data_IF_084721533177
#
_entry.id   IF_084721533177
#
_cell.length_a   1.000
_cell.length_b   1.000
_cell.length_c   1.000
_cell.angle_alpha   90.00
_cell.angle_beta   90.00
_cell.angle_gamma   90.00
#
_symmetry.space_group_name_H-M   'P 1'
#
loop_
_entity.id
_entity.type
_entity.pdbx_description
1 polymer ?
#
# COMPACT_ATOMS: atom_id res chain seq x y z
N UNK A 1 27.30 -14.18 66.24
CA UNK A 1 27.73 -14.14 65.34
C UNK A 1 28.06 -14.29 63.85
N UNK A 2 27.52 -14.10 62.58
CA UNK A 2 28.04 -14.57 61.43
C UNK A 2 27.65 -15.22 60.41
N UNK A 3 26.35 -15.59 61.36
CA UNK A 3 25.54 -16.75 60.19
C UNK A 3 23.94 -16.26 59.80
N UNK A 4 23.21 -15.35 60.82
CA UNK A 4 22.05 -14.68 60.40
C UNK A 4 22.00 -13.49 59.64
N UNK A 5 22.96 -12.98 59.05
CA UNK A 5 23.03 -11.47 58.17
C UNK A 5 23.35 -11.58 56.99
N UNK A 6 23.15 -12.92 56.26
CA UNK A 6 23.49 -13.47 54.96
C UNK A 6 22.19 -13.83 53.95
N UNK A 7 21.10 -13.71 54.71
CA UNK A 7 19.79 -14.09 54.11
C UNK A 7 19.17 -12.59 53.99
N UNK A 8 19.53 -11.25 54.55
CA UNK A 8 18.51 -10.12 54.34
C UNK A 8 19.11 -9.35 53.27
N UNK A 9 20.66 -9.81 52.87
CA UNK A 9 21.27 -8.75 51.48
C UNK A 9 21.02 -9.97 50.68
N UNK A 10 20.18 -10.81 50.48
CA UNK A 10 19.49 -11.57 48.64
C UNK A 10 18.29 -10.72 48.28
N UNK A 11 17.37 -10.13 49.13
CA UNK A 11 16.34 -9.39 49.03
C UNK A 11 16.13 -7.87 49.00
N UNK A 12 17.24 -7.66 47.80
CA UNK A 12 17.73 -6.35 47.62
C UNK A 12 17.48 -5.94 46.22
N UNK A 13 16.85 -5.68 45.09
CA UNK A 13 17.32 -5.31 43.74
C UNK A 13 16.80 -6.64 42.57
N UNK A 14 16.16 -6.83 42.40
CA UNK A 14 15.26 -7.69 40.99
C UNK A 14 14.27 -6.81 41.07
N UNK A 15 14.41 -5.64 41.31
CA UNK A 15 13.24 -4.74 40.45
C UNK A 15 13.64 -5.11 38.63
N UNK A 16 12.62 -5.88 38.21
CA UNK A 16 12.45 -6.57 36.98
C UNK A 16 12.32 -4.68 36.58
N UNK A 17 13.26 -4.09 36.00
CA UNK A 17 12.97 -3.58 35.05
C UNK A 17 11.81 -4.28 33.74
N UNK A 18 10.84 -4.09 33.45
CA UNK A 18 9.83 -4.31 32.54
C UNK A 18 10.24 -3.58 31.77
N UNK A 19 10.28 -4.31 30.64
CA UNK A 19 10.59 -3.08 29.65
C UNK A 19 9.51 -2.38 29.46
N UNK A 20 9.58 -0.55 29.59
CA UNK A 20 8.87 0.08 29.29
C UNK A 20 8.51 0.13 27.75
N UNK A 21 6.81 -0.46 27.24
CA UNK A 21 6.78 -0.43 25.99
C UNK A 21 6.83 0.68 25.42
N UNK A 22 7.56 1.48 25.78
CA UNK A 22 7.58 3.00 25.21
C UNK A 22 7.20 2.86 23.52
N UNK A 23 5.95 3.44 23.41
CA UNK A 23 6.02 3.60 21.57
C UNK A 23 4.60 3.00 20.80
N UNK A 24 3.99 2.21 21.71
CA UNK A 24 3.21 1.10 20.53
C UNK A 24 1.96 1.32 20.21
N UNK A 25 2.09 2.94 20.95
CA UNK A 25 0.11 3.98 20.58
C UNK A 25 0.90 5.15 20.95
N UNK A 26 1.65 5.89 19.50
CA UNK A 26 2.09 7.31 19.82
C UNK A 26 2.57 8.19 18.73
N UNK A 27 1.81 8.90 18.44
CA UNK A 27 1.85 9.98 17.01
C UNK A 27 3.47 10.62 17.61
N UNK A 28 3.71 10.91 19.06
CA UNK A 28 4.62 12.15 19.02
C UNK A 28 5.84 11.69 18.49
N UNK A 29 6.33 10.84 18.45
CA UNK A 29 8.08 10.76 17.79
C UNK A 29 7.78 9.99 16.08
N UNK A 30 6.57 10.77 15.58
CA UNK A 30 6.19 10.36 14.12
C UNK A 30 5.97 11.84 13.30
N UNK A 31 6.11 11.13 11.83
CA UNK A 31 5.60 12.24 10.88
C UNK A 31 4.02 12.88 11.18
N UNK A 32 3.43 12.39 11.97
CA UNK A 32 2.34 13.19 11.47
C UNK A 32 2.03 13.93 13.22
N UNK A 33 3.38 13.90 13.84
CA UNK A 33 3.81 15.07 14.83
C UNK A 33 3.91 16.46 13.89
N UNK A 34 3.06 17.19 13.97
CA UNK A 34 3.61 18.83 13.09
C UNK A 34 3.29 19.59 13.77
N UNK A 35 3.27 19.22 15.58
CA UNK A 35 3.66 19.97 16.42
C UNK A 35 4.86 20.78 16.44
N UNK A 36 5.44 22.32 17.02
CA UNK A 36 6.88 22.66 17.27
C UNK A 36 7.77 22.36 17.83
N UNK A 37 7.69 21.13 18.91
CA UNK A 37 8.25 20.06 19.49
C UNK A 37 8.74 19.03 18.66
N UNK A 38 8.33 19.25 17.24
CA UNK A 38 8.45 17.42 16.25
C UNK A 38 9.93 17.83 15.80
N UNK A 39 10.63 16.56 15.82
CA UNK A 39 11.62 16.37 14.44
C UNK A 39 11.22 16.05 13.33
N UNK A 40 9.88 15.81 12.72
CA UNK A 40 9.34 15.67 11.44
C UNK A 40 9.84 16.68 10.61
N UNK A 41 10.14 16.39 8.80
CA UNK A 41 10.38 17.43 8.35
C UNK A 41 9.07 18.34 7.84
N UNK A 42 8.16 17.89 8.27
CA UNK A 42 6.93 18.93 8.13
C UNK A 42 6.11 19.52 9.18
N UNK A 43 6.59 20.62 9.85
CA UNK A 43 6.20 20.97 11.55
C UNK A 43 6.12 22.10 11.47
N UNK A 44 5.21 22.68 12.26
CA UNK A 44 4.53 24.01 12.54
C UNK A 44 5.70 24.45 13.56
N UNK A 45 6.02 25.64 13.57
CA UNK A 45 7.16 26.93 14.79
C UNK A 45 6.66 27.04 15.49
N UNK A 46 4.94 27.47 15.37
CA UNK A 46 4.03 27.82 16.47
C UNK A 46 3.52 27.35 17.59
N UNK A 47 2.80 25.91 16.65
CA UNK A 47 1.71 25.15 17.82
C UNK A 47 2.15 24.32 18.09
N UNK A 48 1.86 23.80 19.64
CA UNK A 48 2.64 23.03 20.08
C UNK A 48 1.82 21.87 20.23
N UNK A 49 0.54 21.65 20.50
CA UNK A 49 -0.93 20.20 20.72
C UNK A 49 -0.23 19.35 19.24
N UNK A 50 -0.27 18.57 19.87
CA UNK A 50 0.30 17.40 18.89
C UNK A 50 -1.54 16.96 17.72
N UNK A 51 -2.04 17.24 18.50
CA UNK A 51 -3.37 16.48 17.97
C UNK A 51 -4.15 17.77 17.09
N UNK A 52 -4.43 18.85 17.37
CA UNK A 52 -4.66 19.80 17.18
C UNK A 52 -5.14 20.05 15.18
N UNK A 53 -3.85 19.16 14.65
CA UNK A 53 -3.87 19.21 13.37
C UNK A 53 -4.65 18.07 12.39
N UNK A 54 -5.07 17.43 13.10
CA UNK A 54 -6.48 16.22 13.03
C UNK A 54 -7.56 16.40 13.60
N UNK A 55 -7.46 16.88 15.12
CA UNK A 55 -8.73 16.86 16.16
C UNK A 55 -8.96 18.15 16.70
N UNK A 56 -10.22 18.27 16.97
CA UNK A 56 -10.29 19.32 17.76
C UNK A 56 -11.51 18.77 18.89
N UNK A 57 -11.93 19.76 20.20
CA UNK A 57 -12.69 19.27 20.85
C UNK A 57 -14.45 19.86 20.68
N UNK A 58 -14.29 21.26 19.92
CA UNK A 58 -15.11 21.88 19.53
C UNK A 58 -15.06 22.67 18.58
N UNK A 59 -16.47 23.41 17.62
CA UNK A 59 -16.05 23.85 16.47
C UNK A 59 -15.46 22.97 14.95
N UNK A 60 -15.56 22.13 14.76
CA UNK A 60 -15.15 20.40 14.04
C UNK A 60 -15.76 21.24 12.42
N UNK A 61 -15.10 20.81 11.80
CA UNK A 61 -15.36 20.94 10.41
C UNK A 61 -16.82 19.88 10.28
N UNK A 62 -17.20 20.57 9.80
CA UNK A 62 -18.53 19.48 9.26
C UNK A 62 -18.05 18.71 7.92
N UNK A 63 -17.71 17.62 8.32
CA UNK A 63 -17.75 16.48 7.64
C UNK A 63 -18.59 16.16 6.23
N UNK A 64 -18.88 15.93 4.83
CA UNK A 64 -19.21 15.52 4.26
C UNK A 64 -19.36 14.43 3.86
N UNK A 65 -19.29 13.37 4.88
CA UNK A 65 -19.82 11.85 4.89
C UNK A 65 -20.16 11.85 6.50
N UNK A 66 -21.80 12.42 6.87
CA UNK A 66 -22.59 12.76 7.68
C UNK A 66 -22.44 11.34 8.84
N UNK A 67 -22.65 10.19 8.14
CA UNK A 67 -22.16 8.77 8.67
C UNK A 67 -20.97 8.72 9.51
N UNK A 68 -19.74 9.48 9.33
CA UNK A 68 -18.69 9.57 10.33
C UNK A 68 -18.62 9.42 11.48
N UNK A 69 -19.03 8.46 12.53
CA UNK A 69 -18.96 8.52 13.94
C UNK A 69 -17.92 8.52 14.74
N UNK A 70 -16.62 8.91 13.89
CA UNK A 70 -15.07 9.15 14.72
C UNK A 70 -14.70 10.25 15.52
N UNK A 71 -13.93 10.79 15.92
CA UNK A 71 -14.04 11.99 16.59
C UNK A 71 -14.11 13.57 15.80
N UNK A 72 -14.05 14.31 16.34
CA UNK A 72 -14.17 15.78 16.01
C UNK A 72 -13.29 15.81 14.79
N UNK A 73 -12.92 16.65 13.49
CA UNK A 73 -12.30 16.82 12.79
C UNK A 73 -11.79 17.98 12.50
N UNK A 74 -10.30 18.73 12.77
CA UNK A 74 -10.07 19.85 12.52
C UNK A 74 -9.69 20.55 11.33
N UNK A 75 -10.15 19.77 10.08
CA UNK A 75 -9.68 20.66 9.37
C UNK A 75 -10.30 20.31 8.37
N UNK A 76 -10.70 21.44 7.03
CA UNK A 76 -11.20 21.35 5.94
C UNK A 76 -11.26 20.29 4.92
N UNK A 77 -12.76 19.63 4.56
CA UNK A 77 -12.10 18.37 3.43
C UNK A 77 -12.19 18.95 2.16
N UNK A 78 -11.96 18.42 1.04
CA UNK A 78 -11.90 18.64 -0.06
C UNK A 78 -13.23 18.23 -0.32
N UNK A 79 -14.54 19.04 -0.42
CA UNK A 79 -16.13 19.17 -0.75
C UNK A 79 -16.40 19.01 -2.54
N UNK A 80 -15.25 19.23 -3.13
CA UNK A 80 -15.41 18.51 -4.28
C UNK A 80 -15.17 17.32 -4.72
N UNK A 81 -15.90 16.72 -5.15
CA UNK A 81 -16.08 15.41 -5.61
C UNK A 81 -15.42 15.26 -6.98
N UNK A 82 -14.03 15.59 -7.23
CA UNK A 82 -13.50 15.69 -8.31
C UNK A 82 -12.12 14.55 -7.99
N UNK A 83 -11.61 13.75 -7.03
CA UNK A 83 -10.84 12.69 -7.13
C UNK A 83 -11.37 11.67 -8.35
N UNK A 84 -10.03 11.42 -8.91
CA UNK A 84 -10.47 9.96 -10.45
C UNK A 84 -10.19 8.81 -9.28
N UNK A 85 -11.21 8.40 -9.14
CA UNK A 85 -11.11 6.69 -8.16
C UNK A 85 -9.99 5.80 -9.40
N UNK A 86 -9.52 5.06 -8.44
CA UNK A 86 -9.23 3.66 -9.18
C UNK A 86 -9.78 3.20 -10.06
N UNK A 87 -9.95 2.43 -11.62
CA UNK A 87 -10.74 1.75 -12.07
C UNK A 87 -9.57 1.10 -13.21
N UNK A 88 -10.73 -0.14 -13.32
CA UNK A 88 -9.57 -1.58 -13.97
C UNK A 88 -10.63 -2.38 -14.81
N UNK A 89 -10.73 -3.08 -15.69
CA UNK A 89 -11.43 -4.36 -15.91
C UNK A 89 -11.54 -5.66 -15.47
N UNK A 90 -10.50 -5.58 -14.19
CA UNK A 90 -10.45 -6.96 -13.81
C UNK A 90 -11.28 -6.81 -12.13
N UNK A 91 -10.87 -5.63 -12.14
CA UNK A 91 -11.76 -4.83 -10.88
C UNK A 91 -13.25 -5.52 -10.44
N UNK A 92 -13.72 -5.71 -9.37
CA UNK A 92 -14.74 -6.40 -9.14
C UNK A 92 -16.02 -5.51 -8.50
N UNK A 93 -15.03 -4.67 -7.42
CA UNK A 93 -15.62 -3.65 -7.04
C UNK A 93 -15.53 -1.85 -7.84
N UNK A 94 -16.78 -1.38 -7.36
CA UNK A 94 -16.04 -0.36 -8.10
C UNK A 94 -16.26 1.02 -7.36
N UNK A 95 -14.48 1.18 -6.95
CA UNK A 95 -14.31 2.62 -5.48
C UNK A 95 -15.11 3.96 -6.75
N UNK A 96 -15.76 4.28 -4.99
CA UNK A 96 -16.34 5.45 -5.21
C UNK A 96 -15.38 6.94 -4.58
N UNK A 97 -16.03 8.15 -4.93
CA UNK A 97 -15.29 9.43 -4.47
C UNK A 97 -15.14 8.97 -2.59
N UNK A 98 -13.91 9.15 -2.54
CA UNK A 98 -13.01 9.17 -1.19
C UNK A 98 -14.38 9.37 -0.27
N UNK A 99 -14.26 8.69 0.50
CA UNK A 99 -15.43 9.09 2.17
C UNK A 99 -14.82 8.34 3.31
N UNK A 100 -15.60 8.59 4.75
CA UNK A 100 -15.16 8.40 6.14
C UNK A 100 -13.15 8.62 5.67
N UNK A 101 -12.87 7.82 6.42
CA UNK A 101 -11.51 8.00 7.31
C UNK A 101 -10.68 8.42 6.01
N UNK A 102 -10.70 7.43 4.68
CA UNK A 102 -9.96 8.14 3.77
C UNK A 102 -9.74 9.77 3.31
N UNK A 103 -10.90 9.97 3.18
CA UNK A 103 -11.53 11.70 2.80
C UNK A 103 -10.93 12.41 3.98
N UNK A 104 -10.74 12.18 5.16
CA UNK A 104 -9.54 12.64 6.25
C UNK A 104 -7.92 12.96 5.87
N UNK A 105 -7.48 12.00 5.47
CA UNK A 105 -6.39 11.67 5.09
C UNK A 105 -6.15 12.40 3.82
N UNK A 106 -6.73 12.60 2.96
CA UNK A 106 -6.35 13.02 1.66
C UNK A 106 -6.92 14.88 1.95
N UNK A 107 -7.55 15.24 3.09
CA UNK A 107 -7.21 16.79 3.62
C UNK A 107 -6.15 17.02 3.60
N UNK A 108 -5.41 16.11 4.14
CA UNK A 108 -3.21 16.78 3.85
C UNK A 108 -3.01 16.41 2.46
N UNK A 109 -3.07 14.85 2.12
CA UNK A 109 -2.46 14.00 1.54
C UNK A 109 -3.01 13.95 -0.27
N UNK A 110 -4.06 15.03 -0.59
CA UNK A 110 -4.18 15.37 -1.62
C UNK A 110 -3.56 16.83 -2.00
N UNK A 111 -2.94 17.28 -1.72
CA UNK A 111 -1.69 18.24 -1.73
C UNK A 111 -2.33 19.95 -1.94
N UNK A 112 -4.06 19.88 -1.91
CA UNK A 112 -4.70 21.09 -1.82
C UNK A 112 -4.92 22.30 -0.74
N UNK A 113 -5.03 21.32 0.58
CA UNK A 113 -5.38 21.74 1.28
C UNK A 113 -3.90 22.44 1.99
N UNK A 114 -3.69 23.59 2.31
CA UNK A 114 -2.45 24.12 3.46
C UNK A 114 -2.81 23.39 4.91
N UNK A 115 -1.69 22.88 5.70
CA UNK A 115 -1.54 22.32 6.77
C UNK A 115 -1.45 23.11 8.00
N UNK A 116 -1.38 24.44 7.46
CA UNK A 116 -1.21 25.69 8.78
C UNK A 116 -2.81 25.90 9.05
N UNK A 117 -3.75 25.38 8.36
CA UNK A 117 -4.88 25.84 8.99
C UNK A 117 -5.76 24.46 9.24
N UNK A 118 -5.74 24.32 10.67
CA UNK A 118 -6.71 23.53 11.26
C UNK A 118 -8.06 23.81 11.60
N UNK A 119 -8.80 23.76 10.58
CA UNK A 119 -10.27 24.35 10.92
C UNK A 119 -10.46 25.50 11.08
N UNK A 120 -11.35 26.21 12.17
CA UNK A 120 -11.28 27.41 12.70
C UNK A 120 -10.18 28.10 13.44
N UNK A 121 -9.27 27.06 13.70
CA UNK A 121 -7.89 27.81 14.11
C UNK A 121 -6.74 27.95 13.55
N UNK A 122 -6.83 29.35 13.16
CA UNK A 122 -5.30 29.74 12.39
C UNK A 122 -4.00 29.18 13.27
N UNK A 123 -2.90 28.18 13.02
CA UNK A 123 -2.31 27.47 13.68
C UNK A 123 -1.02 27.41 13.25
N UNK A 124 -0.73 28.14 11.91
CA UNK A 124 0.25 28.75 11.52
C UNK A 124 -0.07 29.22 10.23
N UNK A 125 0.24 30.58 9.93
CA UNK A 125 -0.15 30.95 8.44
C UNK A 125 1.17 30.41 7.72
N UNK A 126 2.48 29.67 8.03
CA UNK A 126 3.63 29.39 7.52
C UNK A 126 3.38 28.04 6.70
N UNK A 127 2.41 27.09 7.06
CA UNK A 127 2.48 25.38 6.40
C UNK A 127 1.67 25.74 5.09
N UNK A 128 1.97 25.55 4.14
CA UNK A 128 1.42 25.32 3.03
C UNK A 128 1.30 23.97 2.74
N UNK A 129 0.53 23.53 1.61
CA UNK A 129 -0.18 22.39 1.35
C UNK A 129 1.13 21.77 1.10
N UNK A 130 0.91 19.93 1.39
CA UNK A 130 1.62 19.17 1.38
C UNK A 130 2.03 18.96 -0.21
N UNK A 131 3.71 19.43 -0.13
CA UNK A 131 4.38 19.29 -1.49
C UNK A 131 4.89 18.08 -1.17
N UNK A 132 5.57 16.98 -2.65
CA UNK A 132 6.27 15.88 -2.79
C UNK A 132 7.35 16.19 -2.40
N UNK A 133 8.30 15.03 -1.91
CA UNK A 133 9.69 15.26 -1.62
C UNK A 133 10.70 14.82 -3.05
N UNK A 134 11.69 16.34 -3.18
CA UNK A 134 12.34 16.48 -4.16
C UNK A 134 12.75 15.26 -4.87
N UNK A 135 13.24 13.85 -3.87
CA UNK A 135 13.63 12.99 -4.49
C UNK A 135 12.47 11.59 -3.45
N UNK A 136 12.72 10.60 -3.89
CA UNK A 136 11.89 9.03 -3.27
C UNK A 136 10.38 9.31 -3.48
N UNK A 137 9.95 8.50 -2.73
CA UNK A 137 8.30 8.08 -2.53
C UNK A 137 7.37 9.19 -1.80
N UNK A 138 6.49 9.56 -2.70
CA UNK A 138 5.86 10.78 -2.10
C UNK A 138 4.65 10.36 -0.92
N UNK A 139 4.13 10.81 -0.47
CA UNK A 139 2.83 10.71 0.64
C UNK A 139 1.99 11.58 0.13
N UNK A 140 2.22 12.50 -1.13
CA UNK A 140 1.24 13.28 -2.07
C UNK A 140 0.67 12.57 -2.68
N UNK A 141 -0.46 12.24 -2.62
CA UNK A 141 -1.02 11.45 -3.98
C UNK A 141 -1.68 12.17 -4.55
N UNK A 142 -2.62 13.15 -3.84
CA UNK A 142 -3.29 14.24 -5.33
C UNK A 142 -4.93 13.56 -5.29
N UNK A 143 -5.24 14.47 -6.36
CA UNK A 143 -6.49 13.65 -6.84
C UNK A 143 -6.90 12.59 -7.65
N UNK A 144 -5.62 12.21 -8.55
CA UNK A 144 -5.53 10.85 -9.06
C UNK A 144 -5.05 10.06 -8.49
N UNK A 145 -6.26 8.67 -7.96
CA UNK A 145 -5.87 8.13 -7.39
C UNK A 145 -6.03 6.46 -8.34
N UNK A 146 -6.22 6.84 -9.47
CA UNK A 146 -5.80 5.58 -10.18
C UNK A 146 -4.80 4.80 -10.30
N UNK A 147 -3.54 5.37 -10.06
CA UNK A 147 -2.25 4.75 -9.35
C UNK A 147 -2.13 4.14 -8.11
N UNK A 148 -3.27 4.37 -7.58
CA UNK A 148 -2.91 3.87 -6.29
C UNK A 148 -3.86 2.54 -5.56
N UNK A 149 -3.85 1.48 -4.89
CA UNK A 149 -4.51 0.40 -4.34
C UNK A 149 -5.84 1.40 -3.89
N UNK A 150 -6.91 0.75 -4.29
CA UNK A 150 -8.28 1.45 -4.34
C UNK A 150 -8.84 2.01 -2.43
N UNK A 151 -9.47 2.56 -2.54
CA UNK A 151 -9.93 3.16 -1.07
C UNK A 151 -11.52 3.13 -1.30
N UNK A 152 -12.02 3.49 -0.49
CA UNK A 152 -13.59 3.64 -0.59
C UNK A 152 -14.64 2.51 -1.53
N UNK A 153 -13.93 1.57 -1.46
CA UNK A 153 -14.53 0.09 -2.27
C UNK A 153 -15.18 -0.90 -1.05
N UNK A 154 -16.14 -1.59 -1.80
CA UNK A 154 -16.52 -2.38 -0.94
C UNK A 154 -15.84 -4.21 -1.39
N UNK A 155 -15.18 -4.05 0.41
CA UNK A 155 -14.50 -5.71 0.32
C UNK A 155 -15.03 -6.91 -0.26
N UNK A 156 -14.28 -7.29 -0.82
CA UNK A 156 -14.59 -9.10 -0.91
C UNK A 156 -15.88 -9.40 -2.00
N UNK A 157 -16.15 -8.44 -2.98
CA UNK A 157 -16.97 -8.27 -3.72
C UNK A 157 -16.93 -9.84 -5.11
N UNK A 158 -15.73 -10.27 -5.38
CA UNK A 158 -15.10 -11.17 -5.88
C UNK A 158 -14.59 -12.52 -4.72
N UNK A 159 -15.45 -13.58 -4.07
CA UNK A 159 -15.29 -14.10 -3.30
C UNK A 159 -14.02 -14.94 -2.93
N UNK A 160 -14.16 -15.48 -4.30
CA UNK A 160 -12.85 -16.62 -4.55
C UNK A 160 -11.26 -15.81 -4.89
N UNK A 161 -11.00 -14.46 -4.77
CA UNK A 161 -10.06 -13.77 -4.46
C UNK A 161 -9.80 -12.90 -3.02
N UNK A 162 -10.03 -13.15 -2.39
CA UNK A 162 -10.23 -12.70 -0.97
C UNK A 162 -10.48 -13.28 0.21
N UNK A 163 -10.09 -13.33 1.18
CA UNK A 163 -10.22 -14.23 2.41
C UNK A 163 -11.67 -13.88 3.23
N UNK A 164 -12.51 -14.30 4.09
CA UNK A 164 -13.09 -13.96 4.55
C UNK A 164 -12.78 -12.42 5.50
N UNK A 165 -13.74 -11.48 5.53
CA UNK A 165 -13.91 -10.72 6.28
C UNK A 165 -13.83 -10.97 8.18
N UNK A 166 -14.60 -11.46 8.10
CA UNK A 166 -14.33 -12.07 9.79
C UNK A 166 -12.98 -12.55 9.96
N UNK A 167 -12.59 -13.45 8.86
CA UNK A 167 -10.86 -14.12 9.60
C UNK A 167 -10.32 -13.16 9.38
N UNK A 168 -9.94 -11.98 8.87
CA UNK A 168 -9.24 -10.64 8.46
C UNK A 168 -9.79 -9.79 9.60
N UNK A 169 -10.11 -9.85 10.18
CA UNK A 169 -10.43 -8.19 10.80
C UNK A 169 -10.60 -8.72 12.42
N UNK A 170 -10.81 -10.28 12.45
CA UNK A 170 -10.38 -10.88 13.72
C UNK A 170 -9.08 -11.42 14.34
N UNK A 171 -8.49 -12.13 13.36
CA UNK A 171 -6.91 -12.30 13.20
C UNK A 171 -5.55 -11.19 12.93
N UNK A 172 -5.98 -10.05 12.85
CA UNK A 172 -4.97 -9.07 12.44
C UNK A 172 -5.69 -7.59 12.85
N UNK A 173 -4.79 -6.34 12.99
CA UNK A 173 -5.25 -5.28 12.97
C UNK A 173 -5.77 -4.57 11.97
N UNK A 174 -6.04 -5.14 10.82
CA UNK A 174 -6.50 -4.58 9.51
C UNK A 174 -8.32 -4.27 9.97
N UNK A 175 -8.49 -3.15 9.53
CA UNK A 175 -10.07 -2.83 9.98
C UNK A 175 -10.95 -2.30 8.54
N UNK A 176 -11.62 -2.90 8.77
CA UNK A 176 -13.02 -2.95 7.47
C UNK A 176 -13.97 -1.96 7.94
N UNK A 177 -13.97 -0.56 7.41
CA UNK A 177 -15.46 0.04 7.77
C UNK A 177 -16.66 -0.41 7.13
N UNK A 178 -17.71 -0.37 8.57
CA UNK A 178 -19.05 -1.06 7.85
C UNK A 178 -19.86 0.29 7.66
N UNK A 179 -20.33 0.50 6.66
CA UNK A 179 -21.48 1.01 6.32
C UNK A 179 -22.48 0.73 5.73
N UNK A 180 -23.46 0.95 6.67
CA UNK A 180 -24.83 0.18 6.72
C UNK A 180 -24.84 -1.60 6.69
N UNK A 181 -24.81 -2.44 5.86
CA UNK A 181 -24.64 -3.73 5.76
C UNK A 181 -23.21 -4.45 5.12
N UNK A 182 -23.11 -3.18 4.80
CA UNK A 182 -21.49 -3.41 3.37
C UNK A 182 -20.51 -3.08 4.37
N UNK A 183 -18.81 -4.08 4.22
CA UNK A 183 -17.45 -3.16 4.63
C UNK A 183 -16.95 -2.95 3.50
N UNK A 184 -16.31 -1.98 3.62
CA UNK A 184 -15.38 -1.04 2.77
C UNK A 184 -13.64 -1.05 3.35
N UNK A 185 -12.95 -1.02 2.64
CA UNK A 185 -11.31 -0.65 2.00
C UNK A 185 -11.31 0.68 2.65
N UNK A 186 -10.79 1.29 3.46
CA UNK A 186 -10.35 2.68 3.24
C UNK A 186 -8.74 2.64 3.76
N UNK A 187 -8.32 4.14 3.82
CA UNK A 187 -6.83 3.95 4.41
C UNK A 187 -6.82 3.39 5.35
N UNK A 188 -7.49 3.56 6.56
CA UNK A 188 -7.26 2.49 7.91
C UNK A 188 -7.34 1.78 8.03
N UNK A 189 -6.98 1.09 6.81
CA UNK A 189 -7.75 -0.54 6.65
C UNK A 189 -6.10 -1.32 6.79
N UNK A 190 -5.01 -0.18 6.74
CA UNK A 190 -3.52 -0.83 5.81
C UNK A 190 -2.92 0.34 7.35
N UNK A 191 -3.49 1.67 7.18
CA UNK A 191 -2.63 2.84 8.41
C UNK A 191 -3.47 2.38 9.69
N UNK A 192 -2.69 2.84 10.66
CA UNK A 192 -3.48 3.43 11.99
C UNK A 192 -2.59 4.88 12.17
N UNK A 193 -3.04 5.63 11.51
CA UNK A 193 -2.36 7.15 12.31
C UNK A 193 -2.34 7.28 13.31
N UNK A 194 -2.43 6.71 14.50
CA UNK A 194 -2.27 6.86 15.80
C UNK A 194 -0.72 6.00 16.29
N UNK A 195 -0.62 5.18 15.32
CA UNK A 195 0.62 3.88 16.04
C UNK A 195 1.67 3.63 14.40
N UNK A 196 2.78 4.44 14.55
CA UNK A 196 3.87 4.07 14.28
C UNK A 196 4.95 2.61 13.80
N UNK A 197 4.53 2.44 15.32
CA UNK A 197 5.71 1.25 15.52
C UNK A 197 5.95 0.42 14.22
N UNK A 198 5.47 0.19 13.29
CA UNK A 198 5.91 -0.87 12.23
C UNK A 198 6.28 0.35 11.00
N UNK A 199 6.40 1.22 10.92
CA UNK A 199 6.87 2.44 10.18
C UNK A 199 5.38 2.63 9.49
N UNK A 200 5.85 3.72 8.77
CA UNK A 200 4.47 4.43 7.68
C UNK A 200 3.06 4.00 7.94
N UNK A 201 3.29 4.05 9.33
CA UNK A 201 1.77 3.88 9.81
C UNK A 201 1.03 2.48 9.95
N UNK A 202 1.76 1.18 9.36
CA UNK A 202 1.23 0.04 8.64
C UNK A 202 0.40 -0.77 10.25
N UNK A 203 -0.72 -1.24 10.15
CA UNK A 203 -1.04 -1.90 10.77
C UNK A 203 -0.46 -3.30 11.29
N UNK A 204 0.17 -3.88 10.34
CA UNK A 204 0.66 -5.10 10.06
C UNK A 204 2.53 -4.87 10.41
N UNK A 205 3.34 -5.83 10.64
CA UNK A 205 4.62 -5.69 10.60
C UNK A 205 5.20 -6.60 9.21
N UNK A 206 5.94 -5.88 7.72
CA UNK A 206 5.91 -6.13 6.71
C UNK A 206 7.68 -5.94 6.85
N UNK A 207 8.09 -6.36 7.83
CA UNK A 207 9.56 -6.39 7.88
C UNK A 207 10.65 -7.54 7.53
N UNK A 208 9.76 -8.67 7.37
CA UNK A 208 9.86 -10.05 7.37
C UNK A 208 9.47 -10.52 5.78
N UNK A 209 8.09 -9.99 5.88
CA UNK A 209 7.34 -10.26 4.46
C UNK A 209 6.94 -8.81 4.01
N UNK A 210 7.10 -8.26 2.91
CA UNK A 210 6.81 -7.04 2.25
C UNK A 210 5.41 -7.35 1.90
N UNK A 211 4.76 -8.24 1.71
CA UNK A 211 3.86 -8.47 0.59
C UNK A 211 2.17 -8.86 2.17
N UNK A 212 2.47 -9.01 3.13
CA UNK A 212 2.08 -9.22 4.63
C UNK A 212 0.77 -8.70 4.34
N UNK A 213 0.43 -7.40 3.96
CA UNK A 213 -0.84 -6.20 3.62
C UNK A 213 -1.16 -6.98 2.74
N UNK A 214 -0.84 -7.62 1.58
CA UNK A 214 -1.82 -7.46 0.28
C UNK A 214 -2.49 -9.17 1.03
N UNK A 215 -1.75 -10.36 1.15
CA UNK A 215 -1.86 -11.31 1.68
C UNK A 215 -3.11 -11.95 2.78
N UNK A 216 -2.86 -11.12 3.59
CA UNK A 216 -4.22 -11.13 4.82
C UNK A 216 -5.62 -10.74 4.01
N UNK A 217 -5.35 -10.41 3.41
CA UNK A 217 -6.48 -9.88 2.24
C UNK A 217 -6.97 -10.64 0.86
N UNK A 218 -6.05 -10.48 0.25
CA UNK A 218 -6.00 -11.40 -0.93
C UNK A 218 -5.51 -12.74 -0.91
N UNK A 219 -6.11 -13.68 -1.80
CA UNK A 219 -6.26 -14.87 -1.58
C UNK A 219 -6.60 -15.61 -3.37
N UNK A 220 -4.42 -15.26 -3.57
CA UNK A 220 -4.59 -15.94 -5.25
C UNK A 220 -4.39 -17.25 -5.35
N UNK A 221 -5.20 -17.71 -6.31
CA UNK A 221 -5.32 -19.24 -6.52
C UNK A 221 -3.58 -19.29 -6.64
N UNK A 222 -3.32 -20.62 -6.31
CA UNK A 222 -1.83 -21.21 -6.05
C UNK A 222 -0.71 -20.21 -6.19
N UNK A 223 -1.16 -19.19 -5.58
CA UNK A 223 0.30 -18.57 -5.27
C UNK A 223 1.23 -19.35 -3.95
N UNK A 224 0.19 -19.87 -3.21
CA UNK A 224 1.06 -20.11 -1.87
C UNK A 224 2.09 -21.55 -2.74
N UNK A 225 3.43 -21.96 -3.09
CA UNK A 225 4.09 -22.85 -3.21
C UNK A 225 4.94 -22.27 -4.41
N UNK A 226 4.55 -21.18 -5.15
CA UNK A 226 4.76 -20.54 -6.49
C UNK A 226 6.41 -19.92 -6.21
N UNK A 227 7.17 -20.00 -7.62
CA UNK A 227 8.07 -19.58 -7.48
C UNK A 227 8.58 -18.08 -7.21
N UNK A 228 7.42 -17.64 -7.28
CA UNK A 228 7.33 -15.82 -7.21
C UNK A 228 7.05 -15.78 -5.49
N UNK A 229 6.42 -16.74 -5.20
CA UNK A 229 5.81 -16.63 -3.30
C UNK A 229 7.60 -16.76 -2.88
N UNK A 230 8.19 -17.88 -3.26
CA UNK A 230 9.03 -18.87 -2.60
C UNK A 230 10.65 -18.56 -3.11
N UNK A 231 10.65 -17.72 -4.34
CA UNK A 231 11.80 -17.76 -5.12
C UNK A 231 13.26 -17.46 -3.94
N UNK A 232 14.10 -17.22 -4.28
CA UNK A 232 15.91 -17.31 -3.94
C UNK A 232 16.48 -16.30 -4.59
N UNK A 233 17.38 -16.14 -4.84
CA UNK A 233 18.76 -14.93 -4.71
C UNK A 233 17.93 -14.33 -6.52
N UNK A 234 18.29 -13.04 -6.14
CA UNK A 234 18.12 -11.85 -7.28
C UNK A 234 18.36 -12.15 -8.69
N UNK A 235 17.96 -11.90 -9.54
CA UNK A 235 18.83 -12.15 -10.91
C UNK A 235 19.10 -10.61 -11.64
N UNK A 236 18.85 -9.61 -10.53
CA UNK A 236 19.48 -8.06 -10.68
C UNK A 236 19.69 -7.26 -9.46
N UNK A 237 20.28 -6.88 -9.82
CA UNK A 237 20.72 -5.34 -8.33
C UNK A 237 19.27 -4.10 -8.78
N UNK A 238 18.24 -4.20 -9.66
CA UNK A 238 17.19 -3.57 -9.49
C UNK A 238 16.52 -4.14 -8.97
N UNK A 239 16.07 -5.18 -7.71
CA UNK A 239 15.29 -5.33 -6.73
C UNK A 239 15.72 -5.47 -5.44
N UNK A 240 15.60 -4.72 -4.24
CA UNK A 240 16.07 -4.46 -3.15
C UNK A 240 16.22 -5.60 -2.05
N UNK A 241 15.50 -6.55 -2.18
CA UNK A 241 15.06 -7.70 -1.49
C UNK A 241 15.17 -9.09 -2.01
N UNK A 242 14.86 -10.16 -1.56
CA UNK A 242 15.05 -11.46 -2.21
C UNK A 242 13.59 -11.48 -2.65
N UNK A 243 13.26 -12.65 -4.01
CA UNK A 243 11.91 -12.20 -4.29
C UNK A 243 10.79 -12.86 -3.27
N UNK A 244 11.28 -14.15 -2.13
CA UNK A 244 10.29 -14.28 -0.97
C UNK A 244 9.94 -13.27 -0.58
N UNK A 245 11.15 -12.68 0.34
CA UNK A 245 10.90 -11.34 0.89
C UNK A 245 9.94 -10.21 0.42
N UNK A 246 10.16 -9.86 -0.81
CA UNK A 246 9.10 -8.98 -1.31
C UNK A 246 7.87 -9.40 -1.87
N UNK A 247 7.28 -10.87 -2.13
CA UNK A 247 6.57 -11.41 -2.36
C UNK A 247 5.78 -10.59 -3.93
N UNK A 248 4.34 -10.42 -3.93
CA UNK A 248 3.70 -9.29 -3.92
C UNK A 248 4.46 -8.20 -4.66
N UNK A 249 5.08 -7.16 -4.19
CA UNK A 249 5.74 -6.32 -4.09
C UNK A 249 6.93 -6.18 -4.98
N UNK A 250 7.16 -7.01 -5.47
CA UNK A 250 8.01 -7.53 -6.87
C UNK A 250 7.24 -6.93 -8.04
N UNK A 251 5.98 -7.06 -8.02
CA UNK A 251 5.27 -6.67 -9.05
C UNK A 251 4.27 -5.45 -9.09
N UNK A 252 3.44 -5.45 -8.06
CA UNK A 252 2.32 -4.57 -7.54
C UNK A 252 3.07 -3.08 -6.37
N UNK A 253 2.63 -2.32 -7.09
CA UNK A 253 2.59 -1.00 -6.03
C UNK A 253 1.79 0.01 -5.81
N UNK A 254 0.98 -0.33 -4.56
CA UNK A 254 -0.18 0.08 -4.16
C UNK A 254 -0.21 1.52 -4.05
N UNK A 255 0.56 2.27 -4.13
CA UNK A 255 0.56 3.69 -4.26
C UNK A 255 1.40 4.80 -5.37
N UNK A 256 1.10 5.14 -6.13
CA UNK A 256 2.16 5.99 -7.34
C UNK A 256 2.89 4.86 -8.20
N UNK A 257 2.23 4.03 -9.08
CA UNK A 257 2.10 2.65 -9.73
C UNK A 257 2.31 3.07 -10.86
N UNK A 258 3.23 3.20 -11.89
CA UNK A 258 3.71 3.56 -13.32
C UNK A 258 2.68 3.14 -14.24
N UNK A 259 2.11 2.22 -14.48
CA UNK A 259 0.94 1.42 -14.72
C UNK A 259 -0.40 1.16 -13.60
N UNK A 260 -0.64 2.25 -13.32
CA UNK A 260 -2.28 2.61 -12.32
C UNK A 260 -2.96 1.02 -12.46
N UNK A 261 -3.78 1.34 -13.80
CA UNK A 261 -4.55 0.35 -14.24
C UNK A 261 -4.65 -1.43 -13.77
N UNK A 262 -3.15 -1.70 -13.87
CA UNK A 262 -3.04 -2.72 -13.20
C UNK A 262 -2.05 -3.13 -11.59
N UNK A 263 -1.76 -1.77 -11.29
CA UNK A 263 -0.83 -1.35 -10.07
C UNK A 263 0.33 -1.91 -10.03
N UNK A 264 1.16 -2.10 -11.21
CA UNK A 264 2.56 -2.54 -11.90
C UNK A 264 3.56 -1.44 -11.59
N UNK A 265 4.77 -2.06 -10.57
CA UNK A 265 5.89 -1.45 -10.16
C UNK A 265 6.63 -0.55 -11.15
N UNK A 266 6.79 -0.44 -12.80
CA UNK A 266 7.76 -0.97 -13.58
C UNK A 266 8.15 0.63 -14.02
N UNK A 267 9.26 0.70 -14.18
CA UNK A 267 10.22 2.26 -14.27
C UNK A 267 11.13 2.26 -15.82
N UNK A 268 10.25 2.16 -16.71
CA UNK A 268 11.34 2.08 -18.10
C UNK A 268 10.14 2.71 -18.73
N UNK A 269 10.55 3.43 -19.82
CA UNK A 269 9.66 4.27 -20.93
C UNK A 269 9.11 2.93 -21.74
N UNK A 270 7.93 2.99 -21.98
CA UNK A 270 7.28 1.84 -22.93
C UNK A 270 6.83 1.10 -21.68
N UNK A 271 6.88 0.92 -20.16
CA UNK A 271 6.29 0.12 -19.52
C UNK A 271 4.62 -0.75 -19.59
N UNK A 272 5.08 -2.03 -19.48
CA UNK A 272 4.05 -2.98 -20.04
C UNK A 272 3.59 -4.07 -19.02
N UNK A 273 2.69 -4.99 -18.71
CA UNK A 273 2.75 -6.20 -18.71
C UNK A 273 4.15 -6.63 -18.25
N UNK A 274 4.81 -7.32 -19.62
CA UNK A 274 5.49 -7.94 -20.01
C UNK A 274 7.18 -7.41 -19.59
N UNK A 275 7.11 -6.56 -19.64
CA UNK A 275 8.57 -5.85 -19.15
C UNK A 275 8.50 -5.86 -17.91
N UNK A 276 7.68 -6.40 -17.29
CA UNK A 276 7.19 -6.20 -15.48
C UNK A 276 7.80 -7.37 -14.91
N UNK A 277 7.94 -8.47 -15.60
CA UNK A 277 8.78 -9.64 -15.71
C UNK A 277 9.84 -9.06 -15.67
N UNK A 278 10.19 -9.04 -17.27
CA UNK A 278 11.76 -8.82 -17.79
C UNK A 278 12.69 -7.73 -17.53
N UNK A 279 12.15 -6.32 -17.42
CA UNK A 279 12.95 -5.32 -17.29
C UNK A 279 14.02 -5.33 -16.20
N UNK A 280 13.32 -6.13 -15.04
CA UNK A 280 14.08 -5.83 -14.15
C UNK A 280 14.65 -7.29 -12.86
N UNK A 281 13.54 -8.24 -13.53
CA UNK A 281 14.17 -9.96 -12.87
C UNK A 281 14.48 -10.88 -14.16
N UNK A 282 13.71 -11.02 -15.14
CA UNK A 282 13.91 -12.33 -16.10
C UNK A 282 14.90 -11.83 -17.43
N UNK A 283 15.60 -10.83 -17.10
CA UNK A 283 17.21 -10.52 -18.11
C UNK A 283 18.30 -10.67 -18.23
N UNK A 284 18.38 -11.69 -17.11
CA UNK A 284 20.12 -11.98 -16.89
C UNK A 284 20.37 -12.57 -18.05
N UNK A 285 21.89 -13.24 -18.69
CA UNK A 285 22.83 -13.56 -19.36
C UNK A 285 22.26 -15.48 -19.73
N UNK A 286 22.10 -15.58 -18.36
CA UNK A 286 21.89 -17.46 -18.49
C UNK A 286 20.56 -17.98 -18.06
N UNK A 287 20.29 -19.07 -18.69
CA UNK A 287 19.32 -19.94 -18.92
C UNK A 287 19.49 -20.78 -17.06
N UNK A 288 18.10 -20.38 -16.42
CA UNK A 288 16.73 -20.29 -17.43
C UNK A 288 16.21 -19.11 -16.56
N UNK A 289 17.12 -18.05 -16.37
CA UNK A 289 16.81 -16.41 -15.89
C UNK A 289 16.90 -15.68 -16.88
N UNK A 290 16.94 -16.25 -18.46
CA UNK A 290 16.61 -15.48 -19.58
C UNK A 290 15.60 -15.83 -20.65
N UNK A 291 14.63 -15.13 -19.82
CA UNK A 291 13.43 -15.74 -20.20
C UNK A 291 13.31 -14.70 -21.73
N UNK A 292 13.49 -13.52 -22.16
CA UNK A 292 13.62 -12.90 -22.87
C UNK A 292 14.83 -13.01 -24.32
N UNK A 293 15.68 -14.05 -24.12
CA UNK A 293 16.46 -14.63 -24.88
C UNK A 293 15.55 -15.51 -25.82
N UNK A 294 14.66 -16.30 -24.96
CA UNK A 294 13.72 -17.60 -25.65
C UNK A 294 12.72 -17.21 -27.04
N UNK A 295 12.75 -15.21 -26.96
CA UNK A 295 11.94 -14.73 -27.85
C UNK A 295 12.79 -14.92 -29.65
N UNK A 296 14.20 -14.81 -29.43
CA UNK A 296 14.78 -14.77 -30.81
C UNK A 296 15.47 -16.37 -31.28
N UNK A 297 14.71 -17.42 -30.40
CA UNK A 297 14.97 -18.64 -30.85
C UNK A 297 13.84 -18.66 -32.24
N UNK A 298 15.18 -19.01 -32.93
CA UNK A 298 14.51 -19.13 -34.69
C UNK A 298 13.56 -20.68 -34.55
N UNK A 299 12.49 -20.80 -35.26
CA UNK A 299 11.49 -22.11 -35.00
C UNK A 299 10.74 -21.75 -33.84
N UNK A 300 10.51 -21.17 -32.89
CA UNK A 300 9.63 -20.85 -31.79
C UNK A 300 9.11 -20.13 -32.55
N UNK A 301 7.53 -19.71 -32.50
CA UNK A 301 6.06 -19.43 -33.18
C UNK A 301 6.11 -18.01 -32.16
N UNK A 302 6.97 -16.98 -31.47
CA UNK A 302 6.48 -15.94 -30.85
C UNK A 302 6.92 -14.85 -31.60
N UNK A 303 5.87 -14.11 -32.09
CA UNK A 303 5.87 -13.15 -33.36
C UNK A 303 6.69 -12.34 -32.56
N UNK A 304 7.95 -12.37 -32.74
CA UNK A 304 9.05 -11.23 -32.89
C UNK A 304 8.90 -9.84 -33.05
N UNK A 305 8.09 -9.17 -32.29
CA UNK A 305 8.28 -7.50 -32.42
C UNK A 305 7.22 -6.73 -32.11
N UNK A 306 6.26 -7.33 -31.29
CA UNK A 306 5.31 -6.32 -30.97
C UNK A 306 4.32 -6.60 -29.34
N UNK A 307 5.39 -7.46 -28.53
CA UNK A 307 4.49 -7.73 -27.00
C UNK A 307 4.48 -6.03 -26.61
N UNK A 308 5.33 -5.16 -26.57
CA UNK A 308 5.16 -3.89 -25.78
C UNK A 308 4.35 -3.17 -27.15
N UNK A 309 4.18 -2.80 -27.93
CA UNK A 309 3.61 -2.18 -29.27
C UNK A 309 1.84 -1.92 -28.33
N UNK A 310 1.35 -2.56 -27.90
CA UNK A 310 -0.09 -2.80 -27.45
C UNK A 310 -0.36 -3.32 -25.84
N UNK A 311 1.24 -2.61 -25.05
CA UNK A 311 1.78 -2.88 -23.71
C UNK A 311 0.70 -3.43 -22.41
N UNK A 312 -0.84 -2.74 -22.56
CA UNK A 312 -1.92 -3.25 -21.86
C UNK A 312 -3.18 -3.57 -22.79
N UNK A 313 -3.41 -4.26 -23.73
CA UNK A 313 -4.10 -4.92 -24.50
C UNK A 313 -4.78 -6.32 -24.12
N UNK A 314 -4.09 -7.02 -23.16
CA UNK A 314 -4.59 -7.97 -22.76
C UNK A 314 -5.26 -7.37 -21.36
N UNK A 315 -6.76 -8.33 -21.20
CA UNK A 315 -7.67 -8.31 -20.45
C UNK A 315 -8.55 -9.73 -20.39
N UNK A 316 -8.04 -9.86 -18.63
CA UNK A 316 -8.96 -11.32 -18.05
C UNK A 316 -10.88 -11.17 -18.41
N UNK A 317 -10.93 -10.22 -19.07
CA UNK A 317 -12.60 -9.90 -18.95
C UNK A 317 -12.69 -9.91 -21.15
N UNK A 318 -11.75 -10.70 -21.81
CA UNK A 318 -12.32 -9.84 -23.41
C UNK A 318 -12.76 -11.89 -24.08
N UNK A 319 -13.62 -11.23 -24.89
CA UNK A 319 -14.16 -11.98 -25.26
C UNK A 319 -13.72 -13.16 -26.55
N UNK A 320 -13.06 -14.26 -26.44
CA UNK A 320 -12.47 -15.03 -27.54
C UNK A 320 -13.29 -15.75 -28.16
N UNK A 321 -12.95 -15.71 -29.61
CA UNK A 321 -11.69 -15.82 -30.84
C UNK A 321 -11.86 -13.70 -30.03
N UNK A 322 -10.91 -13.02 -30.31
CA UNK A 322 -10.12 -11.66 -30.65
C UNK A 322 -10.50 -11.39 -32.17
N UNK A 323 -11.18 -9.92 -32.90
CA UNK A 323 -10.68 -9.83 -33.68
C UNK A 323 -9.59 -9.68 -34.24
N UNK A 324 -9.38 -9.80 -35.72
CA UNK A 324 -7.58 -9.63 -35.89
C UNK A 324 -6.94 -8.57 -35.76
N UNK A 325 -7.91 -7.19 -35.37
CA UNK A 325 -7.27 -5.95 -35.03
C UNK A 325 -6.66 -6.34 -33.43
N UNK A 326 -7.37 -7.05 -32.93
CA UNK A 326 -7.02 -6.98 -31.38
C UNK A 326 -6.52 -7.81 -30.90
N UNK A 327 -5.94 -8.77 -31.48
CA UNK A 327 -4.95 -10.01 -31.77
C UNK A 327 -3.65 -9.20 -30.81
N UNK A 328 -3.25 -10.02 -29.85
CA UNK A 328 -2.02 -9.51 -29.50
C UNK A 328 -1.55 -10.86 -28.43
N UNK A 329 -0.26 -11.02 -28.31
CA UNK A 329 0.26 -11.94 -27.46
C UNK A 329 1.40 -11.01 -26.72
N UNK A 330 0.89 -11.42 -24.99
CA UNK A 330 1.93 -10.83 -24.14
C UNK A 330 2.19 -12.68 -22.83
N UNK A 331 3.07 -12.42 -21.88
CA UNK A 331 3.62 -13.16 -21.21
C UNK A 331 2.28 -13.85 -20.31
N UNK A 332 1.77 -12.92 -19.86
CA UNK A 332 0.35 -13.68 -19.30
C UNK A 332 -0.63 -13.98 -20.10
N UNK A 333 -0.99 -13.66 -21.30
CA UNK A 333 -1.96 -14.66 -22.18
C UNK A 333 -1.84 -16.84 -21.96
N UNK A 334 -0.49 -16.99 -22.05
CA UNK A 334 0.02 -18.28 -21.70
C UNK A 334 0.85 -18.92 -20.26
N UNK A 335 1.13 -17.68 -19.23
CA UNK A 335 1.66 -17.73 -18.37
C UNK A 335 0.91 -17.23 -16.62
N UNK A 336 0.40 -17.57 -15.85
CA UNK A 336 0.11 -17.38 -14.54
C UNK A 336 1.13 -16.92 -13.78
N UNK A 337 1.21 -15.87 -13.55
CA UNK A 337 2.62 -14.98 -12.50
C UNK A 337 2.33 -15.29 -11.30
N UNK A 338 1.05 -15.64 -10.81
CA UNK A 338 0.81 -16.24 -9.76
C UNK A 338 1.06 -17.54 -9.13
N UNK A 339 1.11 -18.43 -10.32
CA UNK A 339 1.01 -20.10 -10.40
C UNK A 339 2.32 -19.85 -10.62
N UNK A 340 3.80 -19.56 -11.18
CA UNK A 340 4.64 -19.94 -12.03
C UNK A 340 5.66 -21.38 -10.55
N UNK A 341 5.80 -21.99 -11.29
CA UNK A 341 6.59 -23.42 -10.16
C UNK A 341 8.00 -23.75 -11.46
N UNK A 342 8.92 -23.82 -10.37
CA UNK A 342 9.87 -23.88 -11.17
C UNK A 342 10.61 -25.05 -12.25
N UNK A 343 9.90 -26.03 -12.70
CA UNK A 343 10.30 -26.80 -13.78
C UNK A 343 9.46 -27.90 -14.34
N UNK A 344 7.60 -27.34 -14.38
CA UNK A 344 7.61 -27.29 -15.42
C UNK A 344 5.88 -26.32 -15.67
N UNK A 345 5.63 -26.05 -17.28
CA UNK A 345 4.62 -24.96 -17.22
C UNK A 345 3.51 -26.18 -17.06
N UNK A 346 1.97 -25.57 -16.85
CA UNK A 346 1.34 -24.68 -17.75
C UNK A 346 2.15 -23.51 -17.37
#
# INVERSE_FOLDING_TARGET
MKLFRAILAALAVATMALPSRSGADSIVNSPHNLSSGSTARVMSTEETRVCIFCHTPHHATKLSDTSYTGPLWSREENTAQDYTPYASTTIAASPGQPQGPSRLCLSCHDGTIALGAPGTHATSATLGPLTPPPTGKSTVLGKDLRDDHPISMEYGRKTSEFRDAATVTGTTRIKLVRRASTLYVECTSCHDPHDNQYGNFLVLDTSSHRDALCTVCHAKTDWTGSAHENGGTRSSGSIPADVAKNGCVNCHTPHGAQQGVDLLTLTAAGASMDTNCYASCHNSSSYPSNVYSQFAVSGAHHPSGGYDSAANKHSETETLPLPATDKHVHCVDCHNPHQAIWQNAP
#
